data_IF_355076487804
#
_entry.id   IF_355076487804
#
_cell.length_a   1.000
_cell.length_b   1.000
_cell.length_c   1.000
_cell.angle_alpha   90.00
_cell.angle_beta   90.00
_cell.angle_gamma   90.00
#
_symmetry.space_group_name_H-M   'P 1'
#
loop_
_entity.id
_entity.type
_entity.pdbx_description
1 polymer ?
#
# COMPACT_ATOMS: atom_id res chain seq x y z
N UNK A 1 -1.36 6.29 -68.02
CA UNK A 1 -0.80 7.18 -68.68
C UNK A 1 -0.62 8.29 -67.81
N UNK A 2 0.29 8.69 -67.44
CA UNK A 2 1.38 9.41 -67.85
C UNK A 2 1.34 11.27 -67.22
N UNK A 3 1.91 11.47 -66.67
CA UNK A 3 3.37 12.29 -66.80
C UNK A 3 3.89 13.14 -66.04
N UNK A 4 5.22 13.07 -65.31
CA UNK A 4 6.23 13.89 -65.17
C UNK A 4 5.68 15.16 -64.22
N UNK A 5 6.78 16.46 -63.81
CA UNK A 5 7.85 16.54 -64.06
C UNK A 5 8.43 16.90 -62.48
N UNK A 6 10.14 16.69 -62.70
CA UNK A 6 10.90 17.73 -61.89
C UNK A 6 11.26 18.73 -61.55
N UNK A 7 10.92 19.53 -60.41
CA UNK A 7 11.70 20.99 -60.15
C UNK A 7 13.00 20.30 -59.41
N UNK A 8 14.37 20.22 -59.51
CA UNK A 8 15.44 20.64 -58.38
C UNK A 8 15.42 22.38 -58.43
N UNK A 9 15.64 22.94 -56.76
CA UNK A 9 16.44 23.83 -56.75
C UNK A 9 16.74 23.96 -55.63
N UNK A 10 17.90 23.50 -55.37
CA UNK A 10 19.05 23.97 -53.95
C UNK A 10 19.11 25.36 -53.57
N UNK A 11 19.33 25.93 -52.23
CA UNK A 11 19.43 26.57 -51.56
C UNK A 11 19.98 26.42 -50.78
N UNK A 12 21.53 26.82 -50.07
CA UNK A 12 22.68 26.17 -49.82
C UNK A 12 22.27 27.08 -48.39
N UNK A 13 21.94 26.97 -46.91
CA UNK A 13 22.49 27.73 -45.73
C UNK A 13 22.71 27.29 -44.93
N UNK A 14 24.64 27.79 -44.56
CA UNK A 14 25.11 26.66 -43.14
C UNK A 14 24.40 28.03 -42.36
N UNK A 15 23.94 27.46 -41.09
CA UNK A 15 23.79 27.54 -39.82
C UNK A 15 24.14 26.44 -38.58
N UNK A 16 25.59 26.23 -38.45
CA UNK A 16 25.31 25.74 -37.03
C UNK A 16 24.16 24.24 -36.40
N UNK A 17 24.65 22.81 -36.59
CA UNK A 17 24.20 21.74 -35.89
C UNK A 17 24.48 22.25 -34.64
N UNK A 18 24.42 23.09 -33.67
CA UNK A 18 24.34 22.58 -32.16
C UNK A 18 24.02 21.59 -31.72
N UNK A 19 24.16 20.32 -31.78
CA UNK A 19 23.54 19.64 -31.22
C UNK A 19 23.21 19.81 -29.36
N UNK A 20 21.94 19.62 -29.09
CA UNK A 20 21.53 19.66 -27.94
C UNK A 20 22.54 18.71 -27.15
N UNK A 21 23.42 19.07 -25.93
CA UNK A 21 23.91 17.82 -25.06
C UNK A 21 22.53 16.75 -24.76
N UNK A 22 22.71 15.66 -25.45
CA UNK A 22 22.09 14.45 -24.92
C UNK A 22 21.77 14.89 -23.06
N UNK A 23 20.61 15.33 -22.60
CA UNK A 23 20.58 15.23 -21.38
C UNK A 23 20.30 13.80 -20.82
N UNK A 24 21.97 13.44 -20.09
CA UNK A 24 21.63 12.74 -19.45
C UNK A 24 20.65 12.13 -18.47
N UNK A 25 19.59 11.00 -18.24
CA UNK A 25 18.64 10.75 -17.56
C UNK A 25 18.89 11.34 -15.87
N UNK A 26 18.79 12.51 -15.72
CA UNK A 26 18.56 13.34 -14.57
C UNK A 26 17.78 11.96 -13.24
N UNK A 27 18.63 11.23 -12.59
CA UNK A 27 18.27 10.27 -11.71
C UNK A 27 17.10 11.73 -10.80
N UNK A 28 15.75 11.99 -10.87
CA UNK A 28 14.55 12.96 -10.26
C UNK A 28 13.89 11.62 -9.57
N UNK A 29 15.26 10.55 -9.05
CA UNK A 29 14.56 10.55 -7.49
C UNK A 29 14.86 11.17 -6.89
N UNK A 30 13.51 11.87 -6.88
CA UNK A 30 12.96 12.52 -5.57
C UNK A 30 12.95 11.24 -4.30
N UNK A 31 13.97 10.93 -4.11
CA UNK A 31 13.73 10.44 -2.35
C UNK A 31 12.91 11.68 -1.51
N UNK A 32 11.54 11.24 -1.89
CA UNK A 32 11.12 11.88 -0.83
C UNK A 32 11.63 11.22 0.95
N UNK A 33 12.27 11.96 1.68
CA UNK A 33 12.67 11.56 2.52
C UNK A 33 11.96 10.57 3.57
N UNK A 34 12.52 9.49 3.38
CA UNK A 34 12.07 8.17 3.89
C UNK A 34 11.90 8.45 5.31
N UNK A 35 10.86 9.71 5.85
CA UNK A 35 10.17 9.96 7.06
C UNK A 35 10.44 8.04 7.52
N UNK A 36 11.52 8.11 8.73
CA UNK A 36 11.40 7.00 9.59
C UNK A 36 10.06 6.81 10.26
N UNK A 37 9.21 5.85 9.31
CA UNK A 37 7.70 6.08 9.74
C UNK A 37 7.85 4.83 11.06
N UNK A 38 7.27 5.38 12.39
CA UNK A 38 7.44 4.72 12.73
C UNK A 38 6.61 3.36 13.34
N UNK A 39 7.45 2.25 13.89
CA UNK A 39 7.20 0.81 13.71
C UNK A 39 5.63 0.83 14.42
N UNK A 40 4.80 0.23 13.68
CA UNK A 40 3.10 0.06 13.98
C UNK A 40 2.64 1.04 12.71
N UNK A 41 3.16 2.28 12.10
CA UNK A 41 2.27 2.72 11.68
C UNK A 41 1.18 1.81 10.34
N UNK A 42 1.83 1.42 9.65
CA UNK A 42 1.79 0.48 8.48
C UNK A 42 0.46 -0.32 8.60
N UNK A 43 0.82 -0.61 9.64
CA UNK A 43 -0.24 -1.60 10.58
C UNK A 43 -1.37 -1.57 11.13
N UNK A 44 -1.38 -0.26 11.55
CA UNK A 44 -2.70 0.58 12.49
C UNK A 44 -3.47 1.05 10.70
N UNK A 45 -2.21 1.44 10.06
CA UNK A 45 -3.20 2.35 8.68
C UNK A 45 -4.40 0.93 8.17
N UNK A 46 -3.56 -0.12 7.73
CA UNK A 46 -3.81 -1.44 7.35
C UNK A 46 -5.04 -2.10 8.58
N UNK A 47 -4.76 -2.12 9.58
CA UNK A 47 -6.29 -1.92 10.34
C UNK A 47 -7.47 -1.60 10.54
N UNK A 48 -6.91 0.02 10.70
CA UNK A 48 -8.38 1.16 10.44
C UNK A 48 -8.80 0.94 9.18
N UNK A 49 -8.22 0.81 7.85
CA UNK A 49 -8.63 0.86 6.59
C UNK A 49 -9.26 -0.54 6.69
N UNK A 50 -9.25 -1.46 7.21
CA UNK A 50 -10.27 -2.60 6.86
C UNK A 50 -11.34 -3.11 8.01
N UNK A 51 -11.06 -2.16 8.98
CA UNK A 51 -12.70 -2.13 9.99
C UNK A 51 -13.32 -0.62 9.46
N UNK A 52 -12.83 0.07 8.97
CA UNK A 52 -13.74 1.27 8.29
C UNK A 52 -14.24 0.79 7.03
N UNK A 53 -13.56 -0.06 5.85
CA UNK A 53 -14.37 -0.63 4.73
C UNK A 53 -15.23 -1.86 5.16
N UNK A 54 -14.73 -2.66 6.27
CA UNK A 54 -15.56 -3.62 6.59
C UNK A 54 -15.02 -5.55 6.01
N UNK A 55 -13.98 -4.94 5.62
CA UNK A 55 -13.00 -6.26 4.43
C UNK A 55 -12.10 -7.25 5.41
N UNK A 56 -12.56 -7.27 6.83
CA UNK A 56 -11.45 -8.26 8.01
C UNK A 56 -12.09 -9.54 7.36
N UNK A 57 -13.24 -9.40 6.90
CA UNK A 57 -13.50 -11.00 6.46
C UNK A 57 -12.88 -11.34 5.06
N UNK A 58 -12.20 -10.56 4.57
CA UNK A 58 -12.05 -10.78 2.98
C UNK A 58 -10.49 -11.55 2.91
N UNK A 59 -10.46 -12.11 2.06
CA UNK A 59 -9.40 -13.16 1.81
C UNK A 59 -7.74 -12.30 1.37
N UNK A 60 -6.79 -12.56 2.72
CA UNK A 60 -5.42 -11.78 2.33
C UNK A 60 -5.77 -10.45 3.56
N UNK A 61 -6.46 -9.97 3.72
CA UNK A 61 -6.72 -8.65 4.37
C UNK A 61 -5.73 -8.94 5.99
N UNK A 62 -6.39 -9.77 6.44
CA UNK A 62 -5.56 -10.31 7.94
C UNK A 62 -4.43 -10.78 7.64
N UNK A 63 -3.80 -11.34 6.67
CA UNK A 63 -2.48 -11.79 6.52
C UNK A 63 -1.81 -10.91 6.49
N UNK A 64 -2.35 -9.50 5.36
CA UNK A 64 -1.72 -8.64 4.92
C UNK A 64 -1.20 -7.53 6.41
N UNK A 65 -1.84 -7.38 7.52
CA UNK A 65 -2.34 -6.23 8.74
C UNK A 65 -1.16 -7.36 9.61
N UNK A 66 -1.16 -8.88 9.76
CA UNK A 66 -0.02 -9.69 10.49
C UNK A 66 1.25 -9.64 9.81
N UNK A 67 1.30 -9.45 8.29
CA UNK A 67 2.52 -9.29 7.76
C UNK A 67 2.75 -8.21 8.55
N UNK A 68 2.73 -6.99 8.18
CA UNK A 68 3.17 -5.58 8.01
C UNK A 68 3.29 -5.38 9.60
N UNK A 69 2.28 -5.67 10.38
CA UNK A 69 3.13 -5.75 12.04
C UNK A 69 4.35 -6.84 12.60
N UNK A 70 5.19 -7.20 11.76
CA UNK A 70 6.41 -7.91 11.99
C UNK A 70 7.68 -6.51 12.11
N UNK A 71 6.93 -5.34 11.14
CA UNK A 71 8.04 -4.69 12.31
C UNK A 71 7.45 -3.78 13.16
N UNK A 72 6.31 -3.79 13.32
CA UNK A 72 5.99 -3.33 14.93
C UNK A 72 6.51 -4.26 16.36
N UNK A 73 6.45 -3.10 17.11
CA UNK A 73 6.89 -3.24 18.31
C UNK A 73 5.79 -3.56 18.78
N UNK A 74 5.62 -4.28 20.37
CA UNK A 74 4.68 -4.43 21.50
C UNK A 74 3.80 -3.05 21.61
N UNK A 75 2.90 -2.59 22.09
CA UNK A 75 1.86 -3.43 21.70
C UNK A 75 0.93 -3.99 20.64
N UNK A 76 1.06 -3.27 19.54
CA UNK A 76 0.81 -3.81 17.76
C UNK A 76 1.16 -4.52 17.84
N UNK A 77 2.10 -5.56 17.72
CA UNK A 77 2.36 -6.87 17.10
C UNK A 77 1.48 -7.86 18.01
N UNK A 78 1.33 -7.64 19.65
CA UNK A 78 0.77 -8.37 19.84
C UNK A 78 -0.75 -8.47 19.45
N UNK A 79 -1.57 -7.49 19.56
CA UNK A 79 -2.79 -7.15 19.28
C UNK A 79 -2.61 -7.84 17.38
N UNK A 80 -2.26 -7.66 16.71
CA UNK A 80 -2.37 -8.21 15.59
C UNK A 80 -1.92 -9.79 15.50
N UNK A 81 -1.58 -10.45 16.25
CA UNK A 81 -1.69 -11.64 16.78
C UNK A 81 -2.36 -12.11 17.28
N UNK A 82 -3.66 -11.53 17.95
CA UNK A 82 -4.97 -11.87 18.52
C UNK A 82 -5.43 -11.48 17.72
N UNK A 83 -5.93 -10.59 16.82
CA UNK A 83 -6.46 -10.55 15.23
C UNK A 83 -6.38 -11.82 14.65
N UNK A 84 -4.98 -12.38 14.30
CA UNK A 84 -4.70 -13.38 13.35
C UNK A 84 -5.57 -14.66 13.65
N UNK A 85 -5.58 -15.09 15.45
CA UNK A 85 -6.40 -15.86 15.98
C UNK A 85 -7.64 -15.93 15.78
N UNK A 86 -8.10 -14.88 16.47
CA UNK A 86 -9.61 -15.08 15.87
C UNK A 86 -10.17 -15.40 14.35
N UNK A 87 -9.47 -14.69 13.15
CA UNK A 87 -9.47 -14.85 12.20
C UNK A 87 -9.96 -16.11 11.85
N UNK A 88 -8.64 -16.97 12.56
CA UNK A 88 -8.70 -18.52 12.19
C UNK A 88 -9.69 -19.05 12.74
N UNK A 89 -9.88 -18.82 14.09
CA UNK A 89 -11.04 -19.15 14.22
C UNK A 89 -12.35 -18.89 13.41
N UNK A 90 -12.56 -17.83 13.34
CA UNK A 90 -13.46 -17.52 12.37
C UNK A 90 -14.12 -18.23 10.78
N UNK A 91 -12.54 -18.78 10.44
CA UNK A 91 -12.13 -19.34 8.95
C UNK A 91 -12.81 -20.79 9.08
N UNK A 92 -12.49 -21.12 10.35
CA UNK A 92 -12.66 -22.42 10.46
C UNK A 92 -14.15 -23.07 11.35
N UNK A 93 -14.66 -21.98 11.49
CA UNK A 93 -15.95 -21.78 12.35
C UNK A 93 -17.07 -21.57 10.84
N UNK A 94 -16.62 -21.30 9.84
CA UNK A 94 -17.44 -20.94 8.29
C UNK A 94 -18.54 -22.23 8.20
N UNK A 95 -19.22 -21.63 7.96
CA UNK A 95 -20.98 -22.72 7.34
C UNK A 95 -21.26 -23.70 8.82
N UNK A 96 -20.69 -23.10 10.02
CA UNK A 96 -20.97 -23.89 11.74
C UNK A 96 -22.18 -22.63 12.40
N UNK A 97 -22.93 -23.06 13.23
CA UNK A 97 -23.31 -22.34 13.77
C UNK A 97 -23.05 -21.50 14.67
N UNK A 98 -21.68 -21.43 14.74
CA UNK A 98 -20.66 -20.76 15.72
C UNK A 98 -20.24 -19.63 14.53
N UNK A 99 -20.30 -19.08 13.43
CA UNK A 99 -20.03 -18.70 12.83
C UNK A 99 -19.85 -17.26 13.06
N UNK A 100 -21.41 -17.00 13.32
CA UNK A 100 -21.72 -15.26 13.68
C UNK A 100 -20.64 -15.01 14.99
N UNK A 101 -20.44 -15.98 15.62
CA UNK A 101 -19.61 -15.28 17.16
C UNK A 101 -18.07 -15.10 17.34
N UNK A 102 -17.97 -15.89 16.14
CA UNK A 102 -16.15 -16.37 15.68
C UNK A 102 -15.96 -14.94 14.61
N UNK A 103 -17.18 -14.36 13.74
CA UNK A 103 -16.71 -12.95 13.24
C UNK A 103 -16.88 -12.36 14.26
N UNK A 104 -17.86 -11.92 14.74
CA UNK A 104 -18.03 -10.76 16.13
C UNK A 104 -16.60 -10.84 16.60
N UNK A 105 -15.81 -11.87 17.49
CA UNK A 105 -14.48 -12.10 18.16
C UNK A 105 -13.70 -11.33 17.39
N UNK A 106 -13.50 -11.44 15.93
CA UNK A 106 -12.71 -10.97 14.92
C UNK A 106 -13.19 -9.50 14.67
N UNK A 107 -14.38 -9.12 15.13
CA UNK A 107 -14.39 -7.42 15.01
C UNK A 107 -13.66 -6.83 16.03
N UNK A 108 -14.28 -7.53 17.36
CA UNK A 108 -13.45 -7.26 19.36
C UNK A 108 -12.24 -7.10 18.73
N UNK A 109 -11.74 -8.21 18.07
CA UNK A 109 -9.95 -7.95 17.95
C UNK A 109 -9.62 -7.01 16.98
N UNK A 110 -9.92 -6.32 16.29
CA UNK A 110 -9.72 -5.61 15.28
C UNK A 110 -10.02 -4.14 15.85
N UNK A 111 -11.68 -3.89 16.00
CA UNK A 111 -11.43 -2.76 17.38
C UNK A 111 -10.47 -2.42 18.36
N UNK A 112 -10.19 -3.72 19.35
CA UNK A 112 -9.16 -3.29 20.29
C UNK A 112 -7.41 -2.74 19.90
N UNK A 113 -6.80 -3.11 18.64
CA UNK A 113 -6.18 -2.80 17.79
C UNK A 113 -6.39 -1.47 17.35
N UNK A 114 -6.97 -1.00 16.50
CA UNK A 114 -7.53 0.18 16.44
C UNK A 114 -7.42 0.97 17.85
N UNK A 115 -7.83 0.83 18.74
CA UNK A 115 -7.46 1.33 20.23
C UNK A 115 -6.14 1.76 20.35
N UNK A 116 -5.32 0.55 20.15
CA UNK A 116 -3.85 0.69 20.43
C UNK A 116 -3.60 1.38 19.92
N UNK A 117 -3.37 1.62 18.36
CA UNK A 117 -3.02 2.39 17.11
C UNK A 117 -3.43 4.14 17.83
N UNK A 118 -4.92 3.84 17.98
CA UNK A 118 -5.07 5.70 18.58
C UNK A 118 -4.66 5.71 19.81
N UNK A 119 -4.41 4.86 20.98
CA UNK A 119 -3.80 5.11 22.03
C UNK A 119 -2.19 5.35 22.00
N UNK A 120 -1.32 5.01 20.64
CA UNK A 120 -0.30 5.08 20.58
C UNK A 120 -0.07 6.39 19.30
N UNK A 121 -1.67 6.92 19.15
CA UNK A 121 -0.97 8.22 17.84
C UNK A 121 -0.71 7.51 16.43
N UNK A 122 -0.43 6.36 16.33
CA UNK A 122 0.11 5.59 15.10
C UNK A 122 -0.84 6.10 13.63
N UNK A 123 -2.63 6.69 14.39
CA UNK A 123 -3.02 6.28 12.82
C UNK A 123 -3.37 7.53 12.07
N UNK A 124 -2.64 9.06 12.92
CA UNK A 124 -2.76 9.69 12.27
C UNK A 124 -1.04 9.88 11.11
N UNK A 125 -0.16 9.24 11.60
CA UNK A 125 1.06 9.54 10.82
C UNK A 125 1.36 8.87 9.26
N UNK A 126 0.33 8.13 9.31
CA UNK A 126 0.52 7.39 7.34
C UNK A 126 -0.41 8.45 6.55
#
# INVERSE_FOLDING_TARGET
>A
MLLLVLIAAVTTGCSDDTQPPAAAPTPSASVAAQLDDPPGTLTCTKVVSAVREGTLMTPGVVTDIVTASTTADAPVADEAQRLSTAFTAAVAAHNTDNEPDAIAAVSAAAAAMVKVCGDSGLETVG
#
